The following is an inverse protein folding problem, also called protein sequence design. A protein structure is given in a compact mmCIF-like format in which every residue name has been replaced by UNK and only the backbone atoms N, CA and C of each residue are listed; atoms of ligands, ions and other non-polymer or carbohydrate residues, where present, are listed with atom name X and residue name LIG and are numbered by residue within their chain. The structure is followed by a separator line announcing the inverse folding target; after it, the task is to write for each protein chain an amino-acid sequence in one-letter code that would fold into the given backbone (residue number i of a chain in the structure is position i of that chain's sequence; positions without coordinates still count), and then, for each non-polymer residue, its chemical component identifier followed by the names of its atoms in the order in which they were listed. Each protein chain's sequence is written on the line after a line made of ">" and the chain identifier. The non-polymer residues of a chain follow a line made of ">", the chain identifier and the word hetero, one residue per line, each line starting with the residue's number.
data_IF_076675751399
#
_entry.id   IF_076675751399
#
_cell.length_a   1.000
_cell.length_b   1.000
_cell.length_c   1.000
_cell.angle_alpha   90.00
_cell.angle_beta   90.00
_cell.angle_gamma   90.00
#
_symmetry.space_group_name_H-M   'P 1'
#
loop_
_entity.id
_entity.type
_entity.pdbx_description
1 polymer ?
#
# COMPACT_ATOMS: atom_id res chain seq x y z
N UNK A 1 16.42 7.05 -3.66
CA UNK A 1 16.17 5.08 -3.00
C UNK A 1 14.38 4.99 -3.20
N UNK A 2 13.96 5.68 -2.44
CA UNK A 2 12.14 5.30 -2.55
C UNK A 2 11.49 5.59 -3.59
N UNK A 3 11.71 7.06 -3.90
CA UNK A 3 11.11 7.20 -5.80
C UNK A 3 11.69 6.07 -6.76
N UNK A 4 12.71 5.91 -6.82
CA UNK A 4 13.24 5.04 -7.92
C UNK A 4 12.25 3.22 -7.98
N UNK A 5 12.06 2.86 -6.32
CA UNK A 5 11.17 1.97 -6.06
C UNK A 5 9.78 1.77 -6.64
N UNK A 6 9.29 2.71 -6.84
CA UNK A 6 8.14 3.12 -7.21
C UNK A 6 8.34 2.89 -8.66
N UNK A 7 9.24 3.58 -9.64
CA UNK A 7 9.52 3.82 -10.97
C UNK A 7 9.17 2.20 -11.36
N UNK A 8 9.82 1.01 -10.55
CA UNK A 8 10.15 -0.59 -10.52
C UNK A 8 8.15 -1.15 -10.91
N UNK A 9 7.60 -0.37 -10.07
CA UNK A 9 6.38 -0.91 -10.22
C UNK A 9 5.84 -0.53 -11.35
N UNK A 10 5.92 0.28 -12.22
CA UNK A 10 5.25 0.95 -13.17
C UNK A 10 5.92 -0.23 -14.72
N UNK A 11 6.96 -0.69 -14.57
CA UNK A 11 7.59 -1.73 -15.30
C UNK A 11 6.72 -2.74 -15.16
N UNK A 12 6.51 -3.31 -16.99
CA UNK A 12 5.33 -4.47 -17.61
C UNK A 12 5.64 -5.39 -18.09
N UNK A 13 7.34 -5.25 -18.09
CA UNK A 13 7.81 -6.29 -18.94
C UNK A 13 8.27 -7.05 -17.50
N UNK A 14 8.40 -8.41 -17.38
CA UNK A 14 8.49 -9.06 -16.05
C UNK A 14 10.33 -9.31 -15.94
N UNK A 15 10.47 -9.83 -17.26
CA UNK A 15 12.34 -9.72 -17.42
C UNK A 15 12.75 -8.84 -16.89
N UNK A 16 12.19 -7.78 -17.73
CA UNK A 16 13.28 -5.78 -17.26
C UNK A 16 12.97 -5.43 -16.10
N UNK A 17 11.54 -5.99 -15.16
CA UNK A 17 11.24 -5.75 -13.76
C UNK A 17 12.55 -6.56 -13.01
N UNK A 18 12.77 -8.13 -13.22
CA UNK A 18 13.38 -8.92 -12.47
C UNK A 18 15.33 -8.39 -12.25
N UNK A 19 15.58 -7.46 -13.26
CA UNK A 19 16.82 -7.44 -13.50
C UNK A 19 16.61 -5.72 -12.93
N UNK A 20 16.10 -5.01 -13.03
CA UNK A 20 15.26 -3.85 -12.33
C UNK A 20 15.59 -3.99 -10.65
N UNK A 21 14.61 -4.82 -10.64
CA UNK A 21 14.78 -4.93 -8.95
C UNK A 21 15.99 -5.79 -8.26
N UNK A 22 17.28 -6.50 -9.08
CA UNK A 22 18.26 -7.15 -8.88
C UNK A 22 19.69 -5.59 -8.86
N UNK A 23 19.57 -5.17 -9.68
CA UNK A 23 20.06 -3.62 -9.54
C UNK A 23 19.75 -2.58 -8.77
N UNK A 24 18.34 -2.62 -8.29
CA UNK A 24 17.67 -2.06 -7.32
C UNK A 24 18.50 -2.51 -5.70
N UNK A 25 18.15 -3.92 -5.72
CA UNK A 25 19.18 -4.45 -4.36
C UNK A 25 20.21 -4.31 -3.75
N UNK A 26 20.86 -4.36 -5.35
CA UNK A 26 22.52 -4.23 -5.05
C UNK A 26 22.69 -3.00 -4.73
N UNK A 27 22.53 -1.93 -5.20
CA UNK A 27 22.19 -0.26 -4.83
C UNK A 27 22.18 -0.22 -3.60
N UNK A 28 20.98 -0.90 -2.44
CA UNK A 28 20.62 -0.61 -1.77
C UNK A 28 21.31 -1.81 -0.48
N UNK A 29 22.07 -2.53 -0.85
CA UNK A 29 23.12 -2.92 -0.16
C UNK A 29 24.26 -2.44 0.06
N UNK A 30 24.38 -1.91 -1.18
CA UNK A 30 26.23 -0.54 -1.05
C UNK A 30 25.41 0.59 -0.38
N UNK A 31 24.32 1.33 -0.55
CA UNK A 31 24.25 2.49 0.52
C UNK A 31 24.40 2.06 2.17
N UNK A 32 24.87 1.25 2.76
CA UNK A 32 25.29 0.94 4.43
C UNK A 32 23.83 1.28 5.27
N UNK A 33 23.25 1.96 4.50
CA UNK A 33 21.80 2.29 5.45
C UNK A 33 21.14 0.96 6.40
N UNK A 34 21.50 0.69 7.38
CA UNK A 34 21.45 -0.99 7.55
C UNK A 34 20.05 -1.27 7.88
N UNK A 35 19.03 0.10 8.13
CA UNK A 35 17.63 -0.64 7.40
C UNK A 35 17.24 -0.93 5.96
N UNK A 36 17.72 -0.17 5.18
CA UNK A 36 17.65 -0.28 3.49
C UNK A 36 18.27 -1.89 3.36
N UNK A 37 19.82 -2.31 3.51
CA UNK A 37 20.45 -3.38 3.77
C UNK A 37 19.25 -4.65 4.08
N UNK A 38 18.96 -4.67 5.48
CA UNK A 38 18.03 -5.51 6.02
C UNK A 38 16.95 -5.35 5.35
N UNK A 39 16.03 -4.69 4.91
CA UNK A 39 14.97 -4.57 3.53
C UNK A 39 15.17 -5.43 2.70
N UNK A 40 16.54 -5.48 1.87
CA UNK A 40 16.58 -5.07 0.72
C UNK A 40 16.69 -7.03 0.35
N UNK A 41 17.67 -7.62 1.85
CA UNK A 41 17.86 -9.23 2.06
C UNK A 41 16.48 -9.71 2.05
N UNK A 42 15.70 -9.13 3.21
CA UNK A 42 14.47 -9.63 2.77
C UNK A 42 13.74 -9.67 1.53
N UNK A 43 13.37 -8.88 1.45
CA UNK A 43 13.29 -8.79 -0.15
C UNK A 43 13.29 -9.32 -1.50
N UNK A 44 14.66 -9.50 -1.96
CA UNK A 44 15.40 -10.44 -2.49
C UNK A 44 15.22 -11.93 -2.98
N UNK A 45 14.38 -12.47 -1.68
CA UNK A 45 14.69 -13.36 -1.49
C UNK A 45 12.76 -13.80 -2.43
N UNK A 46 12.46 -12.70 -2.85
CA UNK A 46 10.78 -12.95 -2.88
C UNK A 46 10.54 -11.78 -4.18
N UNK A 47 11.42 -11.93 -4.73
CA UNK A 47 11.64 -11.12 -6.21
C UNK A 47 10.72 -11.24 -7.21
N UNK A 48 10.04 -12.97 -7.55
CA UNK A 48 9.10 -13.02 -8.42
C UNK A 48 7.82 -12.59 -7.73
N UNK A 49 7.69 -12.23 -6.47
CA UNK A 49 6.45 -12.18 -6.42
C UNK A 49 6.71 -10.19 -6.55
N UNK A 50 7.22 -9.45 -6.48
CA UNK A 50 7.72 -8.13 -6.66
C UNK A 50 7.61 -7.83 -8.37
N UNK A 51 8.01 -8.89 -9.34
CA UNK A 51 7.95 -8.54 -10.72
C UNK A 51 6.94 -9.27 -11.27
N UNK A 52 5.97 -9.89 -10.30
CA UNK A 52 4.71 -10.40 -11.03
C UNK A 52 3.24 -9.07 -10.82
N UNK A 53 4.08 -7.89 -10.36
CA UNK A 53 3.21 -6.94 -10.49
C UNK A 53 3.00 -5.84 -12.27
N UNK A 54 4.25 -6.73 -12.98
CA UNK A 54 4.36 -6.12 -14.35
C UNK A 54 3.53 -6.92 -15.38
N UNK A 55 2.75 -8.28 -14.72
CA UNK A 55 1.62 -8.78 -14.96
C UNK A 55 0.62 -8.91 -14.34
N UNK A 56 0.32 -8.75 -13.21
CA UNK A 56 -0.80 -8.48 -12.69
C UNK A 56 -0.20 -7.65 -12.02
N UNK A 57 -0.95 -6.38 -11.87
CA UNK A 57 -0.78 -5.11 -11.06
C UNK A 57 -1.51 -5.11 -10.23
N UNK A 58 -0.93 -5.01 -8.15
CA UNK A 58 -2.07 -5.28 -7.57
C UNK A 58 -1.70 -3.57 -6.57
N UNK A 59 -3.21 -3.21 -6.76
CA UNK A 59 -3.58 -2.16 -5.98
C UNK A 59 -3.53 -2.33 -4.12
N UNK A 60 -3.16 -1.29 -3.42
CA UNK A 60 -3.20 -1.08 -2.10
C UNK A 60 -4.65 -1.35 -1.65
N UNK A 61 -5.39 -0.68 -2.51
CA UNK A 61 -6.28 0.48 -2.18
C UNK A 61 -7.27 -0.58 -1.47
N UNK A 62 -7.59 -1.71 -1.37
CA UNK A 62 -8.45 -2.92 -0.97
C UNK A 62 -7.73 -3.12 0.66
N UNK A 63 -6.48 -3.37 0.41
CA UNK A 63 -5.82 -3.27 1.44
C UNK A 63 -5.94 -2.00 2.98
N UNK A 64 -5.84 -0.42 2.58
CA UNK A 64 -5.94 0.36 3.21
C UNK A 64 -7.83 0.57 3.50
N UNK A 65 -8.31 0.25 2.54
CA UNK A 65 -9.96 -0.28 3.24
C UNK A 65 -9.78 -1.14 3.91
N UNK A 66 -9.35 -2.37 4.51
CA UNK A 66 -9.13 -3.23 5.86
C UNK A 66 -8.54 -2.59 7.15
N UNK A 67 -7.32 -1.86 6.76
CA UNK A 67 -6.96 -0.97 7.70
C UNK A 67 -7.83 0.67 8.24
N UNK A 68 -8.27 1.09 7.10
CA UNK A 68 -9.22 1.84 7.99
C UNK A 68 -10.67 1.32 8.88
N UNK A 69 -11.12 0.29 8.43
CA UNK A 69 -11.93 -0.98 8.98
C UNK A 69 -11.23 -0.97 10.19
N UNK A 70 -10.02 -1.49 10.29
CA UNK A 70 -9.42 -1.41 11.80
C UNK A 70 -9.12 -0.82 12.73
N UNK A 71 -8.80 0.42 12.18
CA UNK A 71 -9.49 1.79 12.79
C UNK A 71 -10.15 2.40 13.47
N UNK A 72 -10.83 2.41 12.58
CA UNK A 72 -12.99 2.43 13.00
C UNK A 72 -12.75 1.76 14.58
N UNK A 73 -12.89 0.12 14.31
CA UNK A 73 -12.83 -0.85 15.04
C UNK A 73 -11.96 -0.05 16.52
N UNK A 74 -10.49 0.16 16.68
CA UNK A 74 -10.20 0.78 17.59
C UNK A 74 -10.63 1.59 18.44
N UNK A 75 -11.65 2.59 17.93
CA UNK A 75 -12.38 3.83 18.40
C UNK A 75 -13.56 3.39 18.91
N UNK A 76 -14.22 2.13 18.53
CA UNK A 76 -15.50 1.69 18.89
C UNK A 76 -15.65 0.94 19.58
N UNK A 77 -14.53 0.46 20.81
CA UNK A 77 -14.71 -0.71 22.20
C UNK A 77 -15.70 0.40 22.95
N UNK A 78 -16.44 -0.57 23.48
CA UNK A 78 -17.74 -0.26 24.15
C UNK A 78 -18.79 0.33 23.71
N UNK A 79 -18.85 0.00 22.08
CA UNK A 79 -20.24 0.45 21.56
C UNK A 79 -21.10 -0.54 21.46
N UNK A 80 -22.65 -0.73 22.11
CA UNK A 80 -23.34 -1.76 22.34
C UNK A 80 -24.28 -2.19 21.22
N UNK A 81 -23.94 -1.30 19.79
CA UNK A 81 -24.93 -1.68 18.75
C UNK A 81 -23.89 -1.48 17.75
N UNK A 82 -24.15 -2.45 16.82
CA UNK A 82 -23.06 -2.82 15.84
C UNK A 82 -23.81 -2.06 14.44
N UNK A 83 -24.81 -1.62 14.88
CA UNK A 83 -25.25 -0.76 13.58
C UNK A 83 -25.11 -0.06 13.38
N UNK A 84 -24.72 1.01 14.50
CA UNK A 84 -23.95 2.16 14.73
C UNK A 84 -22.40 2.25 13.94
N UNK A 85 -21.84 0.88 14.70
CA UNK A 85 -20.43 0.81 14.15
C UNK A 85 -20.44 0.44 12.44
N UNK A 86 -21.22 -0.26 11.88
CA UNK A 86 -21.50 -0.48 10.53
C UNK A 86 -22.01 1.03 9.50
N UNK A 87 -22.45 1.51 9.87
CA UNK A 87 -23.29 3.00 10.29
C UNK A 87 -21.73 4.01 9.62
N UNK A 88 -20.73 3.56 10.59
CA UNK A 88 -19.76 4.36 10.44
C UNK A 88 -18.34 3.87 9.92
N UNK A 89 -18.32 2.64 9.32
CA UNK A 89 -17.53 2.07 8.48
C UNK A 89 -18.14 2.83 6.90
N UNK A 90 -18.96 2.48 6.90
CA UNK A 90 -20.07 3.20 5.38
C UNK A 90 -19.68 4.72 5.35
N UNK A 91 -19.89 5.41 6.32
CA UNK A 91 -19.33 6.85 6.38
C UNK A 91 -18.31 7.21 6.16
N UNK A 92 -17.42 6.42 7.05
CA UNK A 92 -15.41 6.50 6.34
C UNK A 92 -15.21 5.91 4.95
N UNK A 93 -15.93 5.08 4.43
CA UNK A 93 -15.82 5.44 3.08
C UNK A 93 -16.35 5.51 2.00
N UNK A 94 -16.98 6.59 2.10
CA UNK A 94 -17.70 7.52 1.17
C UNK A 94 -15.48 8.63 0.77
N UNK A 95 -16.21 8.91 -0.23
CA UNK A 95 -15.00 10.06 -0.58
C UNK A 95 -15.55 11.50 -0.46
N UNK A 96 -14.45 12.03 -0.05
CA UNK A 96 -14.16 13.07 0.84
C UNK A 96 -15.32 14.18 0.07
N UNK A 97 -15.09 14.31 -1.05
CA UNK A 97 -15.77 15.08 -2.19
C UNK A 97 -17.68 15.19 -1.46
N UNK A 98 -17.94 14.31 -0.83
CA UNK A 98 -19.55 13.94 -0.94
C UNK A 98 -19.81 15.16 0.45
N UNK A 99 -18.99 15.69 1.20
CA UNK A 99 -19.10 16.56 2.22
C UNK A 99 -19.00 18.05 2.37
N UNK A 100 -19.35 18.23 0.69
CA UNK A 100 -19.10 19.94 0.39
C UNK A 100 -21.15 19.63 0.49
N UNK A 101 -21.35 19.93 1.60
CA UNK A 101 -23.21 20.72 2.26
C UNK A 101 -22.79 21.60 0.89
N UNK A 102 -24.13 21.89 0.01
CA UNK A 102 -24.87 23.02 -0.36
C UNK A 102 -24.56 24.19 0.06
N UNK A 103 -23.91 25.30 -0.18
CA UNK A 103 -24.08 26.61 0.14
C UNK A 103 -25.58 26.87 0.27
N UNK A 104 -26.10 27.01 1.41
CA UNK A 104 -27.24 27.64 1.30
C UNK A 104 -27.10 29.28 0.52
N UNK A 105 -27.99 29.25 -0.34
CA UNK A 105 -28.26 30.46 -0.51
C UNK A 105 -29.62 31.12 -0.33
#
# INVERSE_FOLDING_TARGET
>A
MKGEMNKLYAITDYQKAVERWKRWFKAAKASVIPALVRFAKLKEKRIDGLANHAKCPINTSRLEGYNMIKVAKRNAYGYKNDRYFFTLIRYLSLPAYDLASPKNT
#
